data_IF_223528012233
#
_entry.id   IF_223528012233
#
_cell.length_a   1.000
_cell.length_b   1.000
_cell.length_c   1.000
_cell.angle_alpha   90.00
_cell.angle_beta   90.00
_cell.angle_gamma   90.00
#
_symmetry.space_group_name_H-M   'P 1'
#
loop_
_entity.id
_entity.type
_entity.pdbx_description
1 polymer ?
#
# COMPACT_ATOMS: atom_id res chain seq x y z
N UNK A 1 4.61 -53.97 39.00
CA UNK A 1 4.41 -52.39 38.83
C UNK A 1 5.29 -51.91 37.51
N UNK A 2 4.70 -51.06 36.35
CA UNK A 2 5.01 -50.88 35.23
C UNK A 2 4.81 -49.19 35.14
N UNK A 3 6.07 -48.66 34.34
CA UNK A 3 6.43 -47.53 33.71
C UNK A 3 6.43 -45.90 34.58
N UNK A 4 7.27 -45.56 34.92
CA UNK A 4 7.90 -44.32 34.95
C UNK A 4 9.41 -44.16 33.47
N UNK A 5 8.92 -43.47 32.87
CA UNK A 5 9.77 -42.55 32.31
C UNK A 5 9.41 -41.93 30.92
N UNK A 6 8.60 -41.00 30.79
CA UNK A 6 8.41 -39.68 29.88
C UNK A 6 8.97 -39.40 28.64
N UNK A 7 8.18 -39.40 27.72
CA UNK A 7 8.25 -38.66 26.94
C UNK A 7 9.67 -37.69 25.93
N UNK A 8 9.83 -38.54 25.35
CA UNK A 8 11.18 -37.94 23.98
C UNK A 8 10.35 -38.84 22.57
N UNK A 9 9.33 -37.94 22.28
CA UNK A 9 10.08 -37.10 21.13
C UNK A 9 8.81 -36.11 20.40
N UNK A 10 8.95 -34.81 21.36
CA UNK A 10 7.86 -33.91 20.69
C UNK A 10 8.09 -32.45 20.29
N UNK A 11 9.66 -32.61 19.94
CA UNK A 11 10.87 -31.45 20.00
C UNK A 11 11.14 -31.47 18.89
N UNK A 12 10.57 -31.75 17.69
CA UNK A 12 11.08 -31.94 16.33
C UNK A 12 9.81 -31.41 14.77
N UNK A 13 8.90 -30.74 15.69
CA UNK A 13 7.98 -29.77 14.63
C UNK A 13 8.20 -28.19 15.13
N UNK A 14 9.10 -27.71 15.23
CA UNK A 14 8.88 -26.10 15.65
C UNK A 14 10.35 -25.66 14.84
N UNK A 15 11.19 -25.91 13.53
CA UNK A 15 12.15 -25.32 12.86
C UNK A 15 11.54 -25.31 11.54
N UNK A 16 10.22 -25.65 11.00
CA UNK A 16 9.55 -25.01 9.59
C UNK A 16 9.24 -23.39 9.87
N UNK A 17 10.13 -22.55 10.15
CA UNK A 17 9.66 -21.28 9.98
C UNK A 17 9.63 -21.08 8.40
N UNK A 18 8.07 -21.87 7.74
CA UNK A 18 7.46 -21.77 6.21
C UNK A 18 8.18 -20.05 6.55
N UNK A 19 9.03 -19.33 5.37
CA UNK A 19 8.78 -18.38 4.77
C UNK A 19 7.59 -17.69 4.59
N UNK A 20 6.81 -16.55 5.04
CA UNK A 20 5.13 -16.74 4.50
C UNK A 20 5.48 -15.73 3.74
N UNK A 21 4.85 -16.29 2.25
CA UNK A 21 5.28 -15.66 0.94
C UNK A 21 3.86 -14.28 0.86
N UNK A 22 4.21 -13.22 1.36
CA UNK A 22 3.31 -12.07 0.86
C UNK A 22 3.28 -12.11 -0.73
N UNK A 23 1.37 -11.32 -0.80
CA UNK A 23 1.63 -11.10 -2.11
C UNK A 23 1.68 -9.33 -2.35
N UNK A 24 2.47 -8.72 -3.34
CA UNK A 24 2.64 -7.81 -4.02
C UNK A 24 1.60 -6.96 -3.73
N UNK A 25 1.26 -5.98 -3.02
CA UNK A 25 -0.45 -5.06 -2.91
C UNK A 25 -0.25 -4.43 -4.39
N UNK A 26 -1.60 -4.20 -5.23
CA UNK A 26 -2.02 -3.27 -6.16
C UNK A 26 -1.90 -1.95 -6.20
N UNK A 27 -0.91 -1.14 -6.28
CA UNK A 27 -0.81 0.08 -6.28
C UNK A 27 -2.00 0.84 -6.08
N UNK A 28 -2.74 2.06 -5.65
CA UNK A 28 -3.04 2.93 -6.08
C UNK A 28 -2.27 3.92 -7.31
N UNK A 29 -3.20 4.84 -8.06
CA UNK A 29 -2.77 5.74 -8.79
C UNK A 29 -2.88 7.03 -8.53
N UNK A 30 -1.35 7.92 -8.96
CA UNK A 30 -1.75 9.32 -8.41
C UNK A 30 -1.37 10.23 -9.81
N UNK A 31 -1.98 11.08 -10.28
CA UNK A 31 -1.82 11.83 -11.55
C UNK A 31 -0.73 12.97 -10.82
N UNK A 32 0.39 13.34 -11.20
CA UNK A 32 1.33 14.69 -10.32
C UNK A 32 1.96 14.52 -11.91
N UNK A 33 2.09 15.91 -12.25
CA UNK A 33 2.73 16.64 -12.96
C UNK A 33 2.45 15.83 -14.41
N UNK A 34 1.16 16.20 -14.84
CA UNK A 34 0.68 15.42 -16.01
C UNK A 34 0.78 14.18 -16.11
N UNK A 35 1.92 13.29 -15.52
CA UNK A 35 1.73 11.88 -15.35
C UNK A 35 1.20 11.18 -14.70
N UNK A 36 0.80 9.94 -15.05
CA UNK A 36 0.05 8.78 -13.55
C UNK A 36 1.30 8.33 -13.03
N UNK A 37 1.57 8.10 -12.22
CA UNK A 37 2.15 7.20 -11.53
C UNK A 37 1.73 5.85 -10.40
N UNK A 38 2.06 5.16 -10.11
CA UNK A 38 1.60 4.32 -9.01
C UNK A 38 2.01 4.75 -7.41
N UNK A 39 1.09 4.82 -6.61
CA UNK A 39 2.16 4.90 -5.41
C UNK A 39 1.79 3.97 -4.48
N UNK A 40 3.23 3.91 -3.67
CA UNK A 40 3.44 2.51 -2.83
C UNK A 40 2.83 3.32 -1.32
N UNK A 41 1.69 3.86 -1.22
CA UNK A 41 1.11 4.45 -0.16
C UNK A 41 -0.13 3.76 -0.41
N UNK A 42 -1.43 3.80 0.72
CA UNK A 42 -2.69 3.73 0.99
C UNK A 42 -3.74 5.21 1.49
N UNK A 43 -3.64 6.69 1.12
CA UNK A 43 -4.00 7.65 1.70
C UNK A 43 -5.42 7.31 2.58
N UNK A 44 -6.25 6.25 1.57
CA UNK A 44 -7.86 6.66 2.02
C UNK A 44 -7.92 5.32 3.21
N UNK A 45 -6.79 4.71 3.35
CA UNK A 45 -6.86 3.52 4.52
C UNK A 45 -7.12 4.91 5.40
N UNK A 46 -6.35 5.92 5.65
CA UNK A 46 -5.81 6.68 6.71
C UNK A 46 -7.45 7.64 7.29
N UNK A 47 -8.49 7.55 6.36
CA UNK A 47 -9.73 8.09 6.33
C UNK A 47 -10.88 7.25 7.49
N UNK A 48 -10.30 6.24 7.55
CA UNK A 48 -11.32 5.06 8.35
C UNK A 48 -10.62 5.06 9.55
N UNK A 49 -11.87 4.56 10.80
CA UNK A 49 -11.35 4.82 11.75
C UNK A 49 -12.65 4.33 12.82
N UNK A 50 -12.57 4.44 14.16
CA UNK A 50 -13.52 3.88 14.60
C UNK A 50 -15.19 4.63 15.26
N UNK A 51 -14.81 6.03 14.24
CA UNK A 51 -15.91 6.81 13.96
C UNK A 51 -16.40 7.16 12.64
N UNK A 52 -15.37 6.80 11.75
CA UNK A 52 -15.85 6.42 10.46
C UNK A 52 -15.21 5.63 10.08
N UNK A 53 -16.08 4.08 10.44
CA UNK A 53 -15.94 2.72 9.84
C UNK A 53 -15.49 2.56 7.99
N UNK A 54 -14.49 1.65 7.55
CA UNK A 54 -14.45 0.76 6.59
C UNK A 54 -16.10 0.69 6.21
N UNK A 55 -16.44 1.00 5.20
CA UNK A 55 -17.68 -0.07 4.77
C UNK A 55 -17.54 -1.21 3.88
N UNK A 56 -17.85 -2.15 4.81
CA UNK A 56 -17.01 -3.46 4.12
C UNK A 56 -18.52 -4.32 3.04
N UNK A 57 -19.26 -3.77 2.86
CA UNK A 57 -20.20 -3.91 2.22
C UNK A 57 -19.99 -3.71 0.50
N UNK A 58 -19.40 -2.27 0.55
CA UNK A 58 -18.39 -1.80 -0.48
C UNK A 58 -17.43 -1.81 -0.94
N UNK A 59 -16.22 -2.20 0.00
CA UNK A 59 -15.05 -3.17 0.23
C UNK A 59 -14.50 -4.24 0.06
N UNK A 60 -15.41 -5.23 -0.90
CA UNK A 60 -15.36 -6.45 -0.75
C UNK A 60 -13.88 -7.27 -1.01
N UNK A 61 -13.25 -7.62 -0.34
CA UNK A 61 -12.46 -9.11 -0.61
C UNK A 61 -13.00 -9.55 -1.85
N UNK A 62 -12.00 -9.58 -3.16
CA UNK A 62 -12.23 -10.58 -4.06
C UNK A 62 -10.92 -10.70 -4.12
N UNK A 63 -9.82 -10.19 -3.71
CA UNK A 63 -8.01 -10.21 -4.64
C UNK A 63 -6.93 -10.46 -3.57
N UNK A 64 -6.08 -11.56 -3.56
CA UNK A 64 -5.21 -11.52 -2.19
C UNK A 64 -4.52 -10.27 -2.91
N UNK A 65 -4.22 -9.71 -4.15
CA UNK A 65 -3.04 -8.95 -4.62
C UNK A 65 -3.61 -7.26 -4.17
N UNK A 66 -4.92 -7.56 -3.59
CA UNK A 66 -6.02 -5.98 -3.48
C UNK A 66 -6.79 -6.33 -2.27
N UNK A 67 -6.11 -6.48 -0.54
CA UNK A 67 -7.10 -6.40 0.31
C UNK A 67 -8.07 -5.66 1.00
N UNK A 68 -7.32 -4.74 0.42
CA UNK A 68 -8.04 -3.12 0.73
C UNK A 68 -9.35 -3.08 -0.28
N UNK A 69 -9.27 -4.14 -1.08
CA UNK A 69 -10.63 -4.12 -1.77
C UNK A 69 -11.11 -2.82 -2.57
N UNK A 70 -10.70 -2.41 -3.27
CA UNK A 70 -10.46 -1.21 -3.82
C UNK A 70 -9.00 -0.90 -4.89
N UNK A 71 -8.98 -0.10 -5.77
CA UNK A 71 -8.00 0.94 -6.02
C UNK A 71 -8.57 2.28 -6.21
N UNK A 72 -7.53 2.84 -5.85
CA UNK A 72 -7.75 4.39 -5.60
C UNK A 72 -6.88 5.60 -6.80
N UNK A 73 -7.80 6.28 -7.58
CA UNK A 73 -6.53 7.35 -8.38
C UNK A 73 -6.92 8.61 -7.69
N UNK A 74 -5.86 9.09 -7.49
CA UNK A 74 -5.50 10.50 -6.38
C UNK A 74 -5.08 11.64 -7.92
N UNK A 75 -5.41 12.94 -7.36
CA UNK A 75 -4.50 13.75 -8.32
C UNK A 75 -4.26 15.18 -7.26
N UNK A 76 -2.83 15.77 -7.38
CA UNK A 76 -2.64 16.49 -6.62
C UNK A 76 -2.74 18.20 -7.83
N UNK A 77 -3.54 19.03 -7.26
CA UNK A 77 -3.96 20.01 -7.96
C UNK A 77 -3.16 21.76 -6.93
N UNK A 78 -3.07 22.48 -7.82
CA UNK A 78 -2.64 23.49 -6.48
C UNK A 78 -2.33 23.33 -5.75
N UNK A 79 -1.38 22.17 -5.20
CA UNK A 79 -0.42 21.45 -4.19
C UNK A 79 -1.63 21.14 -3.46
N UNK A 80 -2.49 20.82 -3.75
CA UNK A 80 -4.04 19.76 -2.86
C UNK A 80 -4.17 18.28 -3.63
N UNK A 81 -3.73 17.83 -2.27
CA UNK A 81 -4.61 15.70 -3.08
C UNK A 81 -6.12 15.64 -2.77
N UNK A 82 -6.41 15.36 -4.32
CA UNK A 82 -7.69 15.15 -4.52
C UNK A 82 -7.83 13.54 -4.87
N UNK A 83 -9.08 12.63 -4.16
CA UNK A 83 -9.61 11.55 -4.28
C UNK A 83 -10.50 11.69 -5.53
N UNK A 84 -9.93 11.23 -6.92
CA UNK A 84 -11.05 11.52 -8.02
C UNK A 84 -11.80 10.23 -8.64
N UNK A 85 -10.95 8.97 -8.29
CA UNK A 85 -11.78 8.12 -8.54
C UNK A 85 -11.54 6.35 -7.55
N UNK A 86 -12.24 5.82 -7.64
CA UNK A 86 -12.29 4.03 -7.06
C UNK A 86 -12.64 3.43 -8.07
N UNK A 87 -11.90 2.36 -7.79
CA UNK A 87 -12.83 0.89 -8.30
C UNK A 87 -12.72 -0.33 -7.24
N UNK A 88 -13.08 -1.10 -7.94
CA UNK A 88 -13.26 -2.52 -6.70
C UNK A 88 -11.63 -2.94 -6.81
N UNK A 89 -11.58 -3.60 -5.90
CA UNK A 89 -9.83 -4.25 -5.86
C UNK A 89 -10.20 -5.49 -6.58
N UNK A 90 -10.36 -5.72 -7.73
CA UNK A 90 -10.48 -7.63 -8.46
C UNK A 90 -9.40 -7.81 -8.93
N UNK A 91 -8.95 -9.67 -9.24
CA UNK A 91 -8.10 -9.85 -9.63
C UNK A 91 -8.53 -9.90 -11.49
N UNK A 92 -10.35 -9.94 -11.73
CA UNK A 92 -10.96 -9.72 -12.76
C UNK A 92 -10.39 -8.82 -13.90
N UNK A 93 -10.20 -8.48 -14.98
CA UNK A 93 -9.80 -7.67 -16.23
C UNK A 93 -11.20 -6.38 -16.02
N UNK A 94 -12.09 -6.47 -15.42
CA UNK A 94 -13.59 -5.66 -15.50
C UNK A 94 -13.82 -4.87 -14.13
N UNK A 95 -12.70 -4.72 -13.50
CA UNK A 95 -13.06 -3.54 -12.22
C UNK A 95 -14.00 -2.83 -11.99
N UNK A 96 -15.21 -2.39 -11.88
CA UNK A 96 -16.07 -1.62 -11.35
C UNK A 96 -15.95 -0.74 -10.62
N UNK A 97 -16.68 0.60 -11.30
CA UNK A 97 -15.89 1.80 -10.55
C UNK A 97 -17.11 1.77 -9.72
N UNK A 98 -16.38 2.43 -8.23
CA UNK A 98 -16.85 2.87 -7.21
C UNK A 98 -17.53 3.99 -6.79
N UNK A 99 -18.77 4.79 -6.84
CA UNK A 99 -18.93 5.87 -6.70
C UNK A 99 -18.62 6.69 -5.56
N UNK A 100 -17.64 7.65 -5.64
CA UNK A 100 -17.33 8.32 -4.35
C UNK A 100 -18.38 8.63 -3.11
N UNK A 101 -19.45 9.02 -3.66
CA UNK A 101 -20.67 9.38 -3.38
C UNK A 101 -20.77 8.29 -1.93
N UNK A 102 -20.63 7.34 -2.56
CA UNK A 102 -20.93 5.56 -1.61
C UNK A 102 -20.18 5.69 -0.62
N UNK A 103 -19.02 6.51 -0.22
CA UNK A 103 -17.89 6.34 0.90
C UNK A 103 -18.36 8.00 1.32
N UNK A 104 -18.58 9.09 0.69
CA UNK A 104 -18.21 10.39 1.23
C UNK A 104 -19.61 10.83 0.62
N UNK A 105 -20.65 10.89 1.36
CA UNK A 105 -22.16 11.25 0.51
C UNK A 105 -22.40 12.39 1.16
N UNK A 106 -21.98 12.91 1.81
CA UNK A 106 -21.85 14.70 1.81
C UNK A 106 -21.05 15.60 1.28
N UNK A 107 -20.20 15.14 0.61
CA UNK A 107 -18.76 15.52 -0.53
C UNK A 107 -19.15 15.46 -1.60
N UNK A 108 -18.67 16.65 -2.39
CA UNK A 108 -19.02 16.61 -4.15
C UNK A 108 -17.40 15.91 -4.58
N UNK A 109 -17.32 15.29 -5.86
CA UNK A 109 -16.37 14.78 -6.35
C UNK A 109 -15.95 15.91 -7.04
N UNK A 110 -14.34 16.47 -7.20
CA UNK A 110 -13.32 15.32 -6.30
C UNK A 110 -13.08 15.93 -4.73
N UNK A 111 -12.86 14.75 -4.25
CA UNK A 111 -13.03 14.52 -2.79
C UNK A 111 -11.59 15.13 -2.51
N UNK A 112 -11.54 16.77 -1.75
CA UNK A 112 -10.24 17.18 -1.50
C UNK A 112 -9.95 16.41 -0.13
N UNK A 113 -8.48 16.14 -0.25
CA UNK A 113 -8.32 15.35 1.05
C UNK A 113 -7.78 15.39 2.40
N UNK A 114 -8.42 16.33 3.00
CA UNK A 114 -8.05 16.82 4.24
C UNK A 114 -7.51 16.69 5.46
N UNK A 115 -7.98 15.24 5.44
CA UNK A 115 -7.89 14.25 6.65
C UNK A 115 -6.62 13.60 6.28
N UNK A 116 -5.88 13.28 5.13
CA UNK A 116 -4.52 12.67 5.13
C UNK A 116 -3.51 13.85 5.05
N UNK A 117 -2.46 13.17 6.02
CA UNK A 117 -1.04 13.82 6.73
C UNK A 117 -0.18 12.09 6.69
N UNK A 118 0.73 12.50 5.60
CA UNK A 118 1.40 11.48 5.92
C UNK A 118 2.66 11.41 4.06
N UNK A 119 3.59 10.73 3.84
CA UNK A 119 4.15 10.53 2.78
C UNK A 119 3.82 9.86 1.99
N UNK A 120 3.40 10.06 0.34
CA UNK A 120 3.80 9.41 -0.77
C UNK A 120 4.95 9.21 -1.07
N UNK A 121 4.94 7.47 -1.74
CA UNK A 121 5.81 7.18 -1.99
C UNK A 121 5.13 6.76 -3.72
N UNK A 122 6.46 7.45 -4.61
CA UNK A 122 6.40 7.16 -6.47
C UNK A 122 7.94 6.39 -6.42
N UNK A 123 7.62 5.17 -6.42
CA UNK A 123 8.74 4.20 -7.61
C UNK A 123 9.09 4.90 -9.05
N UNK A 124 10.29 4.87 -8.92
CA UNK A 124 11.01 5.54 -10.02
C UNK A 124 12.46 4.41 -10.51
N UNK A 125 12.20 3.94 -12.11
CA UNK A 125 13.29 3.30 -12.66
C UNK A 125 13.10 1.91 -12.62
N UNK A 126 13.95 1.38 -12.62
CA UNK A 126 14.34 -0.13 -12.33
C UNK A 126 13.88 -0.85 -11.02
N UNK A 127 13.05 -2.11 -10.93
CA UNK A 127 13.23 -2.88 -9.15
C UNK A 127 14.23 -3.36 -9.41
N UNK A 128 14.98 -3.02 -8.42
CA UNK A 128 16.57 -3.68 -8.24
C UNK A 128 16.27 -4.96 -7.23
N UNK A 129 15.22 -4.74 -6.26
CA UNK A 129 14.85 -5.88 -5.27
C UNK A 129 13.77 -6.07 -5.28
N UNK A 130 12.94 -7.55 -5.38
CA UNK A 130 11.74 -7.80 -5.44
C UNK A 130 11.61 -8.05 -3.60
N UNK A 131 10.53 -7.41 -3.23
CA UNK A 131 10.08 -8.25 -1.88
C UNK A 131 8.44 -8.19 -1.90
N UNK A 132 8.45 -9.71 -1.38
CA UNK A 132 6.58 -9.80 -1.80
C UNK A 132 5.78 -9.23 -1.10
N UNK A 133 6.47 -9.17 0.10
CA UNK A 133 5.28 -7.97 1.39
C UNK A 133 5.02 -6.44 0.57
N UNK A 134 3.85 -6.11 0.31
CA UNK A 134 3.26 -5.12 0.12
C UNK A 134 3.69 -4.33 -0.67
N UNK A 135 4.18 -3.21 -0.64
CA UNK A 135 5.00 -1.89 -0.96
C UNK A 135 6.95 -2.24 -0.91
N UNK A 136 7.50 -3.35 0.08
CA UNK A 136 8.53 -3.52 0.19
C UNK A 136 9.77 -3.10 -0.96
N UNK A 137 8.87 -3.62 -2.42
CA UNK A 137 10.57 -3.69 -3.19
C UNK A 137 11.26 -2.41 -3.83
N UNK A 138 12.21 -2.43 -3.83
CA UNK A 138 13.12 -1.34 -3.88
C UNK A 138 13.50 -1.40 -5.22
N UNK A 139 13.23 -0.21 -5.98
CA UNK A 139 13.68 0.79 -7.03
C UNK A 139 14.93 1.81 -7.26
N UNK A 140 15.17 2.12 -8.37
CA UNK A 140 16.37 2.33 -8.46
C UNK A 140 16.56 4.14 -7.93
N UNK A 141 15.46 4.87 -7.50
CA UNK A 141 14.99 5.68 -7.48
C UNK A 141 13.45 6.18 -6.29
N UNK A 142 13.16 6.78 -5.87
CA UNK A 142 11.75 7.35 -5.03
C UNK A 142 11.84 8.06 -4.90
N UNK A 143 10.63 8.92 -5.44
CA UNK A 143 9.86 10.34 -4.96
C UNK A 143 9.22 10.37 -4.36
N UNK A 144 9.56 11.16 -3.09
CA UNK A 144 8.49 10.92 -1.98
C UNK A 144 7.82 12.35 -1.99
N UNK A 145 6.45 12.77 -1.38
CA UNK A 145 5.72 13.95 -1.56
C UNK A 145 5.04 13.66 -0.56
N UNK A 146 5.68 14.96 0.52
CA UNK A 146 5.03 15.22 1.96
C UNK A 146 3.55 15.81 2.31
N UNK A 147 2.79 15.17 2.42
CA UNK A 147 1.22 16.11 2.73
C UNK A 147 1.29 16.21 3.89
N UNK A 148 0.66 17.36 4.37
CA UNK A 148 0.05 17.77 5.89
C UNK A 148 -1.72 18.24 5.49
N UNK A 149 -2.39 17.23 5.63
CA UNK A 149 -3.95 17.84 6.01
C UNK A 149 -3.94 18.24 4.47
N UNK A 150 -3.67 17.13 3.76
CA UNK A 150 -4.05 16.84 2.21
C UNK A 150 -3.32 18.40 1.32
N UNK A 151 -2.37 18.37 2.08
CA UNK A 151 -1.22 19.82 1.27
C UNK A 151 -0.44 19.22 0.77
N UNK A 152 0.10 19.18 0.01
CA UNK A 152 1.65 18.76 -0.54
C UNK A 152 2.61 19.75 -0.11
N UNK A 153 3.30 19.87 1.00
CA UNK A 153 4.48 20.57 1.53
C UNK A 153 5.83 20.43 1.15
N UNK A 154 6.33 19.39 0.57
CA UNK A 154 7.98 18.73 0.46
C UNK A 154 7.91 18.02 -0.15
N UNK A 155 8.79 17.85 -1.41
CA UNK A 155 8.93 16.43 -1.91
C UNK A 155 10.61 16.60 -2.26
N UNK A 156 10.91 15.33 -2.20
CA UNK A 156 12.12 15.07 -2.40
C UNK A 156 12.79 13.78 -2.74
N UNK A 157 13.49 13.08 -3.87
CA UNK A 157 14.12 12.17 -4.34
C UNK A 157 15.04 11.01 -3.57
N UNK A 158 15.26 10.33 -3.39
CA UNK A 158 16.15 9.56 -2.68
C UNK A 158 16.35 8.47 -3.87
N UNK A 159 17.81 8.09 -4.08
CA UNK A 159 18.17 7.04 -4.54
C UNK A 159 19.04 5.90 -3.78
N UNK A 160 18.16 4.96 -3.91
CA UNK A 160 18.45 3.56 -3.96
C UNK A 160 19.85 2.51 -4.32
N UNK A 161 20.84 3.03 -5.00
CA UNK A 161 21.20 2.30 -5.98
C UNK A 161 22.56 1.79 -5.10
N UNK A 162 23.27 3.16 -4.43
CA UNK A 162 24.52 2.68 -3.49
C UNK A 162 23.81 2.35 -2.25
N UNK A 163 22.72 2.84 -1.54
CA UNK A 163 22.60 2.01 -0.62
C UNK A 163 22.31 0.21 -0.50
N UNK A 164 22.01 0.00 -1.09
CA UNK A 164 21.62 -1.76 -1.91
C UNK A 164 23.28 -2.19 -1.77
N UNK A 165 24.02 -1.67 -2.36
CA UNK A 165 25.54 -1.85 -2.79
C UNK A 165 26.13 -1.92 -1.27
N UNK A 166 25.58 -0.92 -0.21
CA UNK A 166 26.15 -1.13 0.92
C UNK A 166 25.98 -2.03 1.75
N UNK A 167 24.40 -2.54 1.65
CA UNK A 167 23.64 -3.22 2.75
C UNK A 167 23.58 -4.63 2.11
N UNK A 168 23.62 -5.00 1.01
CA UNK A 168 24.84 -6.43 0.78
C UNK A 168 25.82 -7.03 0.61
N UNK A 169 26.99 -5.83 0.88
CA UNK A 169 28.14 -6.39 1.53
C UNK A 169 28.57 -6.18 2.74
N UNK A 170 27.25 -5.82 3.90
CA UNK A 170 27.24 -5.99 4.94
C UNK A 170 26.77 -7.60 5.82
N UNK A 171 26.04 -8.06 4.76
CA UNK A 171 25.26 -9.32 4.98
C UNK A 171 26.30 -10.44 5.42
N UNK A 172 26.57 -11.07 6.27
CA UNK A 172 27.41 -12.66 6.64
C UNK A 172 27.19 -13.88 5.79
#
# INVERSE_FOLDING_TARGET
MKRSLQIVVFSILMLSSWKAFGTAQFPDSLIYQEETHPIYTNPLESYFNNNNPKPADIFRFSCTACWRGYIATWRIVDKHLYLIKLVEGTCQSDAKEIPLSMVFPTQKSPIKATWYSGTIRIPQGKRLQYVHMGYESIYEKDLFLKIEKGKLIEEYVVDNVDKLLHEQKERP
#
